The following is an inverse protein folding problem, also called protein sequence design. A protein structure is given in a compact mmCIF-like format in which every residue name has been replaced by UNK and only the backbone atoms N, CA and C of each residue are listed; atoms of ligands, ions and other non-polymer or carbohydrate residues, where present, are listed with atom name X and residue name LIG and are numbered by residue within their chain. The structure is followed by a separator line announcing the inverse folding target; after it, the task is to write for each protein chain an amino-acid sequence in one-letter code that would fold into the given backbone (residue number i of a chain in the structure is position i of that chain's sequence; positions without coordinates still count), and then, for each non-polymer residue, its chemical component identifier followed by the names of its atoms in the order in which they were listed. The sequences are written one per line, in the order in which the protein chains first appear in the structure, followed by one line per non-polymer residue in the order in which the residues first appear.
data_IF_574880142507
#
_entry.id   IF_574880142507
#
_cell.length_a   1.000
_cell.length_b   1.000
_cell.length_c   1.000
_cell.angle_alpha   90.00
_cell.angle_beta   90.00
_cell.angle_gamma   90.00
#
_symmetry.space_group_name_H-M   'P 1'
#
loop_
_entity.id
_entity.type
_entity.pdbx_description
1 polymer ?
#
# COMPACT_ATOMS: atom_id res chain seq x y z
N UNK A 1 -42.09 27.41 -68.67
CA UNK A 1 -42.55 27.37 -67.33
C UNK A 1 -42.40 25.87 -66.58
N UNK A 2 -42.76 24.87 -67.49
CA UNK A 2 -42.54 23.82 -66.75
C UNK A 2 -40.73 23.42 -66.85
N UNK A 3 -40.04 23.82 -67.56
CA UNK A 3 -38.91 23.16 -67.51
C UNK A 3 -37.43 24.16 -66.37
N UNK A 4 -38.50 25.30 -66.02
CA UNK A 4 -37.37 25.52 -64.80
C UNK A 4 -38.08 25.39 -63.64
N UNK A 5 -39.60 24.72 -63.15
CA UNK A 5 -39.83 23.90 -62.17
C UNK A 5 -38.79 22.44 -62.02
N UNK A 6 -38.53 21.60 -63.44
CA UNK A 6 -38.13 20.39 -63.56
C UNK A 6 -36.44 20.59 -62.95
N UNK A 7 -36.00 21.63 -63.25
CA UNK A 7 -34.57 21.83 -62.93
C UNK A 7 -34.44 22.12 -61.07
N UNK A 8 -35.35 23.36 -60.67
CA UNK A 8 -35.52 23.17 -59.32
C UNK A 8 -35.78 22.30 -58.85
N UNK A 9 -37.14 21.35 -58.78
CA UNK A 9 -37.68 19.95 -58.10
C UNK A 9 -35.94 19.16 -58.44
N UNK A 10 -35.01 18.77 -59.18
CA UNK A 10 -34.11 18.00 -59.71
C UNK A 10 -32.76 18.49 -58.63
N UNK A 11 -32.37 20.22 -58.42
CA UNK A 11 -31.36 20.00 -57.34
C UNK A 11 -32.08 20.06 -56.31
N UNK A 12 -33.18 20.20 -55.67
CA UNK A 12 -33.11 19.92 -54.58
C UNK A 12 -33.67 18.62 -54.12
N UNK A 13 -33.90 17.88 -55.04
CA UNK A 13 -33.32 16.52 -54.68
C UNK A 13 -32.25 15.68 -54.69
N UNK A 14 -31.36 16.25 -55.72
CA UNK A 14 -30.12 16.04 -55.55
C UNK A 14 -29.04 16.41 -54.25
N UNK A 15 -29.59 17.66 -53.53
CA UNK A 15 -29.18 18.34 -52.15
C UNK A 15 -29.37 17.07 -51.11
N UNK A 16 -30.46 16.51 -51.33
CA UNK A 16 -31.30 16.00 -49.75
C UNK A 16 -30.42 14.45 -50.45
N UNK A 17 -30.27 13.78 -51.32
CA UNK A 17 -29.41 12.40 -51.16
C UNK A 17 -28.34 12.76 -50.86
N UNK A 18 -27.18 13.94 -51.13
CA UNK A 18 -26.02 13.89 -50.59
C UNK A 18 -26.26 14.16 -49.23
N UNK A 19 -26.88 15.11 -48.34
CA UNK A 19 -27.17 15.23 -47.18
C UNK A 19 -27.28 14.35 -46.21
N UNK A 20 -28.47 12.89 -46.99
CA UNK A 20 -28.53 11.50 -46.16
C UNK A 20 -27.76 10.26 -45.99
N UNK A 21 -26.83 10.96 -47.48
CA UNK A 21 -25.87 9.74 -47.18
C UNK A 21 -24.27 10.02 -46.32
N UNK A 22 -24.40 11.73 -46.26
CA UNK A 22 -23.45 11.89 -45.39
C UNK A 22 -23.77 11.27 -43.46
N UNK A 23 -25.45 12.08 -43.76
CA UNK A 23 -25.66 11.50 -42.47
C UNK A 23 -25.52 9.96 -41.91
N UNK A 24 -25.45 8.69 -42.96
CA UNK A 24 -25.41 7.48 -43.12
C UNK A 24 -24.18 7.46 -42.57
N UNK A 25 -22.75 7.84 -43.06
CA UNK A 25 -21.43 7.56 -42.84
C UNK A 25 -21.33 8.32 -41.47
N UNK A 26 -22.46 9.62 -40.86
CA UNK A 26 -21.55 9.73 -39.42
C UNK A 26 -22.44 8.90 -39.05
N UNK A 27 -23.47 7.98 -38.95
CA UNK A 27 -23.98 7.41 -37.98
C UNK A 27 -22.82 6.00 -37.83
N UNK A 28 -22.90 5.63 -38.66
CA UNK A 28 -21.76 4.59 -39.00
C UNK A 28 -20.37 5.15 -38.14
N UNK A 29 -19.83 6.58 -38.22
CA UNK A 29 -18.83 6.51 -37.57
C UNK A 29 -18.99 6.81 -35.97
N UNK A 30 -20.07 6.83 -36.07
CA UNK A 30 -20.49 6.80 -34.16
C UNK A 30 -20.55 5.81 -33.49
N UNK A 31 -21.34 4.69 -34.56
CA UNK A 31 -21.30 3.66 -34.10
C UNK A 31 -20.01 3.21 -33.95
N UNK A 32 -18.87 2.77 -34.90
CA UNK A 32 -17.79 2.19 -34.75
C UNK A 32 -16.91 2.82 -33.38
N UNK A 33 -16.96 4.69 -33.09
CA UNK A 33 -16.49 5.09 -31.73
C UNK A 33 -17.10 4.61 -31.04
N UNK A 34 -18.77 4.22 -30.88
CA UNK A 34 -19.18 4.04 -29.54
C UNK A 34 -18.36 2.38 -29.25
N UNK A 35 -18.28 1.53 -30.22
CA UNK A 35 -18.12 0.05 -29.95
C UNK A 35 -16.49 -0.01 -29.46
N UNK A 36 -15.74 0.54 -30.15
CA UNK A 36 -14.13 0.95 -30.13
C UNK A 36 -13.97 1.31 -28.46
N UNK A 37 -14.88 2.63 -28.15
CA UNK A 37 -14.92 2.94 -26.98
C UNK A 37 -15.09 2.41 -25.74
N UNK A 38 -16.38 0.99 -25.90
CA UNK A 38 -16.97 0.22 -24.98
C UNK A 38 -15.88 -1.06 -25.41
N UNK A 39 -15.22 -1.63 -26.28
CA UNK A 39 -14.36 -2.54 -26.08
C UNK A 39 -12.70 -1.61 -25.42
N UNK A 40 -12.28 -0.60 -25.60
CA UNK A 40 -11.46 -0.02 -25.15
C UNK A 40 -11.58 0.17 -23.16
N UNK A 41 -12.76 0.66 -23.29
CA UNK A 41 -13.15 0.34 -21.27
C UNK A 41 -13.40 -0.78 -20.69
N UNK A 42 -13.85 -2.35 -21.76
CA UNK A 42 -13.81 -3.32 -21.12
C UNK A 42 -12.04 -3.68 -21.25
N UNK A 43 -11.53 -3.52 -22.35
CA UNK A 43 -10.31 -4.28 -22.20
C UNK A 43 -9.39 -3.60 -21.20
N UNK A 44 -9.59 -1.83 -20.96
CA UNK A 44 -9.18 -1.42 -20.04
C UNK A 44 -9.63 -1.92 -18.50
N UNK A 45 -10.47 -2.06 -17.84
CA UNK A 45 -11.06 -2.77 -17.02
C UNK A 45 -10.50 -4.33 -16.77
N UNK A 46 -10.43 -5.19 -17.85
CA UNK A 46 -10.08 -6.30 -17.98
C UNK A 46 -8.34 -5.93 -17.63
N UNK A 47 -7.63 -5.00 -18.21
CA UNK A 47 -6.38 -4.64 -17.65
C UNK A 47 -6.18 -4.50 -16.33
N UNK A 48 -7.41 -3.13 -15.46
CA UNK A 48 -7.21 -2.70 -14.61
C UNK A 48 -7.59 -4.11 -13.35
N UNK A 49 -8.91 -4.78 -14.15
CA UNK A 49 -8.98 -6.46 -12.92
C UNK A 49 -8.08 -7.21 -12.62
N UNK A 50 -7.63 -7.40 -13.99
CA UNK A 50 -5.99 -8.31 -13.32
C UNK A 50 -5.10 -8.29 -13.26
N UNK A 51 -4.86 -6.68 -13.41
CA UNK A 51 -3.93 -5.97 -12.47
C UNK A 51 -4.48 -5.45 -10.91
N UNK A 52 -5.53 -5.51 -10.29
CA UNK A 52 -5.99 -5.56 -9.19
C UNK A 52 -5.53 -6.84 -8.96
N UNK A 53 -4.85 -7.14 -7.88
CA UNK A 53 -4.50 -8.21 -7.15
C UNK A 53 -5.74 -7.87 -6.18
N UNK A 54 -5.67 -8.78 -4.96
CA UNK A 54 -6.62 -8.87 -3.95
C UNK A 54 -6.04 -7.59 -2.94
N UNK A 55 -4.59 -7.83 -3.06
CA UNK A 55 -3.77 -6.75 -1.95
C UNK A 55 -4.31 -5.41 -2.42
N UNK A 56 -4.28 -4.50 -3.46
CA UNK A 56 -4.91 -3.53 -4.02
C UNK A 56 -5.94 -3.19 -3.26
N UNK A 57 -7.16 -3.95 -3.72
CA UNK A 57 -8.21 -3.99 -2.61
C UNK A 57 -7.92 -3.97 -1.24
N UNK A 58 -6.85 -4.72 -0.43
CA UNK A 58 -6.74 -4.40 0.83
C UNK A 58 -5.95 -3.29 1.44
N UNK A 59 -5.15 -2.82 0.30
CA UNK A 59 -4.24 -1.45 0.81
C UNK A 59 -5.18 -0.65 0.59
N UNK A 60 -6.04 -0.39 -0.65
CA UNK A 60 -7.58 0.78 -0.72
C UNK A 60 -8.25 0.71 0.82
N UNK A 61 -8.86 -0.93 1.12
CA UNK A 61 -9.40 -0.68 2.55
C UNK A 61 -9.04 -0.07 3.37
N UNK A 62 -7.67 -0.46 3.97
CA UNK A 62 -6.57 -0.46 4.93
C UNK A 62 -6.53 1.00 4.73
N UNK A 63 -6.15 1.72 3.51
CA UNK A 63 -6.00 3.44 3.19
C UNK A 63 -7.37 3.96 3.73
N UNK A 64 -8.89 3.51 3.20
CA UNK A 64 -9.59 4.29 3.36
C UNK A 64 -10.51 4.21 4.77
N UNK A 65 -9.94 3.09 5.58
CA UNK A 65 -10.26 2.77 7.16
C UNK A 65 -8.96 3.43 8.11
N UNK A 66 -7.49 3.57 7.45
CA UNK A 66 -6.82 4.93 7.77
C UNK A 66 -7.28 5.48 8.08
N UNK A 67 -7.80 6.36 7.21
CA UNK A 67 -8.61 7.98 7.00
C UNK A 67 -9.96 7.90 7.94
N UNK A 68 -10.77 6.86 7.79
CA UNK A 68 -12.05 7.19 8.88
C UNK A 68 -11.44 7.27 10.10
N UNK A 69 -10.83 6.26 10.19
CA UNK A 69 -10.09 6.24 12.21
C UNK A 69 -9.61 7.62 12.15
N UNK A 70 -8.87 8.47 11.47
CA UNK A 70 -8.05 9.47 12.08
C UNK A 70 -9.06 10.71 12.13
N UNK A 71 -10.25 10.69 11.45
CA UNK A 71 -11.27 12.02 11.63
C UNK A 71 -11.94 11.11 13.38
N UNK A 72 -12.89 9.57 13.35
CA UNK A 72 -13.06 9.49 15.02
C UNK A 72 -11.89 9.97 16.19
N UNK A 73 -10.11 10.07 15.80
CA UNK A 73 -9.36 10.51 16.91
C UNK A 73 -9.48 12.19 17.15
N UNK A 74 -9.59 12.76 15.73
CA UNK A 74 -9.31 14.14 15.47
C UNK A 74 -10.51 14.59 16.77
N UNK A 75 -11.91 14.22 17.20
CA UNK A 75 -12.90 14.11 18.10
C UNK A 75 -12.53 13.70 19.43
N UNK A 76 -11.86 12.82 19.84
CA UNK A 76 -11.14 13.00 21.30
C UNK A 76 -9.73 13.42 21.85
N UNK A 77 -8.87 13.95 20.17
CA UNK A 77 -8.05 14.61 21.33
C UNK A 77 -8.28 16.03 21.63
N UNK A 78 -9.23 16.82 20.81
CA UNK A 78 -8.92 17.92 21.57
C UNK A 78 -9.30 18.79 23.28
N UNK A 79 -9.19 17.23 24.09
CA UNK A 79 -9.34 17.46 25.34
C UNK A 79 -8.16 17.24 26.22
N UNK A 80 -7.34 17.07 25.73
CA UNK A 80 -5.98 16.24 26.73
C UNK A 80 -4.48 17.22 26.39
N UNK A 81 -4.27 18.57 26.54
CA UNK A 81 -3.46 19.30 26.12
C UNK A 81 -2.67 19.24 27.83
N UNK A 82 -2.46 18.56 28.42
CA UNK A 82 -1.80 18.67 29.76
C UNK A 82 -0.10 18.42 29.74
N UNK A 83 0.32 19.75 30.16
CA UNK A 83 1.89 20.03 30.28
C UNK A 83 2.36 19.98 31.50
N UNK A 84 3.18 18.19 31.55
CA UNK A 84 4.32 18.42 32.12
C UNK A 84 5.39 17.71 32.10
N UNK A 85 6.96 18.22 31.90
CA UNK A 85 7.89 18.37 31.49
C UNK A 85 8.64 17.98 32.85
N UNK A 86 8.62 16.45 33.12
CA UNK A 86 9.26 15.89 34.42
C UNK A 86 9.77 14.76 33.47
N UNK A 87 10.86 14.44 33.42
CA UNK A 87 11.13 12.71 32.58
C UNK A 87 11.38 12.26 33.51
N UNK A 88 10.04 11.67 34.25
CA UNK A 88 10.35 10.58 34.90
C UNK A 88 10.32 9.39 34.13
N UNK A 89 11.45 8.46 33.93
CA UNK A 89 11.87 7.13 33.24
C UNK A 89 10.59 6.46 33.13
N UNK A 90 9.74 6.61 32.47
CA UNK A 90 8.62 6.07 31.97
C UNK A 90 9.10 4.71 31.41
N UNK A 91 9.21 3.44 31.97
CA UNK A 91 9.36 2.34 31.76
C UNK A 91 9.04 1.87 30.67
N UNK A 92 9.57 1.42 29.64
CA UNK A 92 9.08 1.24 28.10
C UNK A 92 9.05 -0.30 28.15
N UNK A 93 8.97 -0.78 28.58
CA UNK A 93 8.79 -2.54 28.73
C UNK A 93 8.85 -3.08 29.78
N UNK A 94 8.78 -2.45 30.98
CA UNK A 94 8.57 -2.91 32.41
C UNK A 94 9.78 -4.16 32.73
N UNK A 95 11.07 -4.18 32.26
CA UNK A 95 11.86 -5.02 32.14
C UNK A 95 13.42 -3.84 32.47
N UNK A 96 13.50 -3.87 33.73
CA UNK A 96 14.84 -2.59 33.86
C UNK A 96 16.30 -2.79 33.35
N UNK A 97 16.23 -4.75 33.07
CA UNK A 97 17.61 -4.77 32.05
C UNK A 97 17.62 -4.28 30.42
N UNK A 98 16.17 -4.80 30.40
CA UNK A 98 15.73 -4.17 29.20
C UNK A 98 15.88 -2.75 28.76
N UNK A 99 15.20 -1.86 29.25
CA UNK A 99 14.97 -0.51 29.70
C UNK A 99 16.37 0.26 29.61
N UNK A 100 17.06 -0.64 30.38
CA UNK A 100 18.73 0.30 30.84
C UNK A 100 19.38 -0.16 29.25
N UNK A 101 19.36 -1.04 28.29
CA UNK A 101 19.68 -1.42 27.23
C UNK A 101 19.23 -0.55 26.02
N UNK A 102 17.85 0.20 26.33
CA UNK A 102 16.80 0.81 25.03
C UNK A 102 17.15 2.21 25.18
N UNK A 103 17.33 2.69 25.94
CA UNK A 103 17.41 4.07 26.68
C UNK A 103 19.15 4.32 25.62
N UNK A 104 20.02 3.62 26.38
CA UNK A 104 21.40 3.35 25.66
C UNK A 104 21.41 3.19 24.18
N UNK A 105 20.77 2.48 23.54
CA UNK A 105 21.03 2.31 22.11
C UNK A 105 19.97 3.41 21.28
N UNK A 106 18.78 3.97 22.67
CA UNK A 106 18.39 5.66 22.06
C UNK A 106 19.28 6.46 22.12
N UNK A 107 20.11 6.89 22.90
CA UNK A 107 21.17 7.97 22.96
C UNK A 107 21.97 7.57 21.82
N UNK A 108 22.53 6.36 21.45
CA UNK A 108 23.51 6.62 20.66
C UNK A 108 22.77 6.97 18.93
N UNK A 109 21.60 5.90 19.30
CA UNK A 109 20.94 6.30 17.48
C UNK A 109 20.50 7.71 17.59
N UNK A 110 20.29 8.33 18.40
CA UNK A 110 20.34 10.02 18.19
C UNK A 110 21.64 11.18 18.65
N UNK A 111 22.41 10.19 18.99
CA UNK A 111 23.63 11.10 18.37
C UNK A 111 24.36 10.91 17.39
N UNK A 112 24.29 9.64 17.20
CA UNK A 112 24.91 9.35 15.89
C UNK A 112 24.34 9.66 14.34
N UNK A 113 23.01 9.75 14.61
CA UNK A 113 21.76 10.00 13.07
C UNK A 113 21.35 11.22 12.95
N UNK A 114 21.48 11.94 14.38
CA UNK A 114 20.36 13.34 14.35
C UNK A 114 21.21 14.53 15.01
N UNK A 115 21.97 14.34 16.19
CA UNK A 115 22.94 15.06 16.71
C UNK A 115 24.06 15.79 16.01
N UNK A 116 24.20 15.01 14.97
CA UNK A 116 25.44 15.65 14.17
C UNK A 116 25.06 16.34 12.92
N UNK A 117 23.80 16.08 12.52
CA UNK A 117 23.73 17.26 11.41
C UNK A 117 22.73 18.34 12.44
N UNK A 118 22.10 18.20 13.21
CA UNK A 118 21.24 19.44 13.60
C UNK A 118 22.09 20.33 14.27
N UNK A 119 23.02 20.01 15.02
CA UNK A 119 24.10 20.52 15.82
C UNK A 119 24.89 21.48 15.41
N UNK A 120 25.01 20.60 13.86
CA UNK A 120 26.27 21.29 13.24
C UNK A 120 25.53 22.24 12.00
N UNK A 121 24.54 21.98 11.38
CA UNK A 121 23.89 22.74 10.19
C UNK A 121 22.96 23.18 10.58
N UNK A 122 21.48 23.51 11.46
CA UNK A 122 20.59 23.80 11.88
C UNK A 122 20.19 24.55 12.92
N UNK A 123 20.54 23.97 14.21
CA UNK A 123 20.47 24.87 15.77
C UNK A 123 21.00 24.47 16.55
N UNK A 124 21.53 24.82 17.76
CA UNK A 124 21.91 24.19 18.75
C UNK A 124 20.83 24.38 20.04
N UNK A 125 20.01 23.62 19.45
CA UNK A 125 18.47 23.68 20.33
C UNK A 125 18.30 22.78 20.72
N UNK A 126 18.66 22.30 22.34
CA UNK A 126 18.19 21.18 23.09
C UNK A 126 17.00 21.06 23.50
N UNK A 127 15.93 21.76 23.33
CA UNK A 127 14.12 21.15 23.08
C UNK A 127 14.06 20.20 21.73
N UNK A 128 14.12 20.57 21.23
CA UNK A 128 13.92 19.40 19.85
C UNK A 128 14.42 18.57 20.03
N UNK A 129 15.85 17.82 20.22
CA UNK A 129 16.63 17.11 20.71
C UNK A 129 15.29 16.23 21.70
N UNK A 130 15.37 16.58 23.04
CA UNK A 130 14.28 16.28 23.77
C UNK A 130 13.31 15.42 23.25
N UNK A 131 12.04 16.40 22.49
CA UNK A 131 11.28 15.88 22.14
C UNK A 131 11.45 14.86 21.22
N UNK A 132 12.15 14.85 20.67
CA UNK A 132 12.53 13.78 19.23
C UNK A 132 12.84 12.61 20.19
N UNK A 133 13.41 12.25 21.42
CA UNK A 133 14.15 11.36 22.10
C UNK A 133 12.66 11.14 22.76
N UNK A 134 11.63 12.03 23.32
CA UNK A 134 10.63 11.58 24.20
C UNK A 134 9.53 11.17 23.23
N UNK A 135 9.64 11.43 22.24
CA UNK A 135 8.79 10.68 20.61
C UNK A 135 9.15 9.29 20.72
N UNK A 136 10.50 9.04 20.76
CA UNK A 136 10.86 7.30 20.42
C UNK A 136 10.75 6.57 21.31
N UNK A 137 10.40 7.50 23.07
CA UNK A 137 10.42 6.39 23.88
C UNK A 137 8.74 6.24 24.20
N UNK A 138 7.96 7.01 24.05
CA UNK A 138 6.49 6.99 23.94
C UNK A 138 6.12 5.95 22.60
N UNK A 139 6.89 5.79 21.80
CA UNK A 139 6.52 5.62 20.13
C UNK A 139 6.94 3.48 20.66
N UNK A 140 7.86 3.24 21.66
CA UNK A 140 8.54 2.15 22.06
C UNK A 140 7.78 1.36 23.04
N UNK A 141 7.33 2.72 23.95
CA UNK A 141 6.15 2.00 25.04
C UNK A 141 5.12 1.60 24.62
N UNK A 142 4.15 2.35 23.04
CA UNK A 142 3.27 1.91 22.53
C UNK A 142 3.43 0.59 21.94
N UNK A 143 4.13 0.31 21.71
CA UNK A 143 5.05 -1.04 20.43
C UNK A 143 4.95 -1.67 21.85
N UNK A 144 5.38 -2.08 22.92
CA UNK A 144 5.51 -2.77 24.27
C UNK A 144 4.45 -2.84 24.70
N UNK A 145 3.56 -1.84 25.17
CA UNK A 145 1.82 -1.92 25.59
C UNK A 145 0.72 -2.82 24.55
N UNK A 146 1.43 -3.30 22.96
CA UNK A 146 0.47 -3.40 21.95
C UNK A 146 1.10 -5.13 21.94
N UNK A 147 2.47 -5.12 21.69
CA UNK A 147 3.17 -6.32 21.56
C UNK A 147 2.86 -7.55 23.23
N UNK A 148 2.60 -6.88 23.97
CA UNK A 148 1.94 -7.81 25.54
C UNK A 148 0.70 -7.93 25.32
N UNK A 149 -0.25 -7.39 24.40
CA UNK A 149 -1.47 -7.54 24.56
C UNK A 149 -2.22 -8.68 23.82
N UNK A 150 -0.60 -8.98 22.97
CA UNK A 150 -1.23 -10.51 22.25
C UNK A 150 -0.75 -11.72 22.52
N UNK A 151 -1.58 -12.66 22.17
CA UNK A 151 -1.41 -14.06 23.19
C UNK A 151 -0.11 -14.88 22.24
N UNK A 152 0.65 -14.32 22.75
CA UNK A 152 2.09 -15.40 22.10
C UNK A 152 1.88 -17.14 21.91
N UNK A 153 1.25 -17.22 22.51
CA UNK A 153 1.76 -18.95 22.82
C UNK A 153 0.13 -19.16 21.56
N UNK A 154 -1.24 -18.67 21.53
CA UNK A 154 -1.97 -18.95 20.60
C UNK A 154 -1.58 -18.95 19.05
N UNK A 155 -0.76 -17.34 19.07
CA UNK A 155 -0.08 -16.92 17.72
C UNK A 155 1.00 -17.29 17.02
N UNK A 156 1.94 -17.96 18.12
CA UNK A 156 2.92 -18.82 17.39
C UNK A 156 2.67 -20.21 17.24
N UNK A 157 1.53 -21.10 18.04
CA UNK A 157 1.58 -22.26 17.88
C UNK A 157 0.85 -22.87 16.98
N UNK A 158 -0.59 -21.48 17.02
CA UNK A 158 -1.93 -21.86 15.89
C UNK A 158 -1.27 -21.24 14.67
N UNK A 159 -1.31 -19.60 14.85
CA UNK A 159 -1.42 -18.94 13.49
C UNK A 159 -0.16 -19.33 12.41
N UNK A 160 1.00 -19.10 13.48
CA UNK A 160 2.68 -19.16 12.76
C UNK A 160 2.98 -20.57 12.04
N UNK A 161 2.42 -21.96 12.89
CA UNK A 161 2.66 -23.29 12.66
C UNK A 161 1.38 -23.74 11.31
N UNK A 162 0.34 -23.19 11.39
CA UNK A 162 -0.86 -22.97 10.50
C UNK A 162 -0.29 -22.71 9.35
N UNK A 163 0.43 -21.26 9.03
CA UNK A 163 0.68 -20.81 8.59
C UNK A 163 1.98 -21.57 7.68
N UNK A 164 2.34 -21.78 8.24
CA UNK A 164 3.84 -22.83 7.35
C UNK A 164 3.43 -24.35 7.59
N UNK A 165 2.77 -24.99 7.86
CA UNK A 165 1.94 -26.20 7.46
C UNK A 165 1.26 -26.12 6.10
N UNK A 166 0.64 -24.86 6.15
CA UNK A 166 -0.15 -24.54 4.70
C UNK A 166 0.84 -24.67 3.50
N UNK A 167 1.90 -23.64 3.88
CA UNK A 167 2.87 -23.55 2.53
C UNK A 167 3.61 -24.76 2.53
N UNK A 168 3.71 -25.29 3.37
CA UNK A 168 4.39 -27.09 2.75
C UNK A 168 3.71 -27.77 2.01
N UNK A 169 2.22 -27.78 2.61
CA UNK A 169 1.33 -28.84 1.70
C UNK A 169 1.10 -28.22 0.32
N UNK A 170 0.97 -26.97 0.29
CA UNK A 170 0.95 -26.30 -1.03
C UNK A 170 1.96 -26.30 -1.74
N UNK A 171 3.44 -26.44 -1.29
CA UNK A 171 5.11 -26.79 -1.90
C UNK A 171 4.26 -28.32 -2.19
N UNK A 172 4.23 -29.41 -1.68
CA UNK A 172 4.21 -30.62 -1.67
C UNK A 172 3.39 -30.87 -3.10
N UNK A 173 1.72 -30.17 -2.90
CA UNK A 173 0.81 -29.91 -4.39
C UNK A 173 1.17 -29.99 -5.42
N UNK A 174 1.89 -28.96 -5.39
CA UNK A 174 2.46 -28.03 -6.36
C UNK A 174 4.07 -28.92 -7.43
N UNK A 175 4.88 -30.10 -6.25
CA UNK A 175 5.27 -31.03 -6.84
C UNK A 175 4.86 -32.47 -7.48
N UNK A 176 3.90 -32.66 -6.94
CA UNK A 176 3.13 -33.43 -7.03
C UNK A 176 2.41 -33.78 -8.52
N UNK A 177 1.81 -32.15 -8.82
CA UNK A 177 1.26 -31.78 -9.89
C UNK A 177 2.16 -31.69 -11.10
N UNK A 178 3.18 -31.01 -10.93
CA UNK A 178 4.55 -31.13 -12.14
C UNK A 178 4.81 -32.68 -12.54
N UNK A 179 4.96 -33.53 -11.29
CA UNK A 179 5.40 -35.03 -12.04
C UNK A 179 4.02 -35.10 -12.46
N UNK A 180 3.09 -35.28 -12.24
CA UNK A 180 1.62 -35.75 -12.92
C UNK A 180 1.51 -35.09 -14.68
N UNK A 181 2.18 -34.05 -14.63
CA UNK A 181 1.86 -33.48 -15.88
C UNK A 181 2.92 -33.73 -17.00
N UNK A 182 4.37 -34.27 -16.29
CA UNK A 182 5.26 -34.93 -16.95
C UNK A 182 5.62 -34.49 -18.65
N UNK A 183 5.59 -33.32 -19.01
CA UNK A 183 5.55 -32.79 -20.46
C UNK A 183 5.76 -31.15 -19.80
N UNK A 184 5.96 -30.50 -19.11
CA UNK A 184 5.87 -29.11 -18.99
C UNK A 184 7.24 -28.57 -18.52
N UNK A 185 8.18 -27.65 -18.83
CA UNK A 185 9.06 -26.92 -18.22
C UNK A 185 8.24 -26.00 -17.42
N UNK A 186 7.14 -26.31 -16.64
CA UNK A 186 6.47 -25.46 -15.84
C UNK A 186 7.84 -25.16 -14.88
N UNK A 187 7.91 -24.03 -13.93
CA UNK A 187 8.87 -23.48 -13.05
C UNK A 187 7.45 -23.77 -11.82
N UNK A 188 8.17 -24.40 -10.86
CA UNK A 188 7.84 -24.70 -9.63
C UNK A 188 6.85 -23.36 -8.96
N UNK A 189 7.49 -22.48 -9.19
CA UNK A 189 7.12 -21.28 -8.55
C UNK A 189 5.67 -20.77 -9.36
N UNK A 190 5.25 -20.89 -10.38
CA UNK A 190 4.21 -20.75 -11.02
C UNK A 190 3.00 -21.70 -10.83
N UNK A 191 3.32 -22.96 -10.77
CA UNK A 191 2.51 -23.87 -10.59
C UNK A 191 2.30 -23.77 -8.49
N UNK A 192 2.93 -23.06 -7.35
CA UNK A 192 2.56 -22.57 -6.64
C UNK A 192 1.61 -21.89 -6.27
N UNK A 193 2.38 -20.72 -7.01
CA UNK A 193 1.35 -19.59 -6.83
C UNK A 193 0.30 -19.89 -7.27
N UNK A 194 -0.08 -20.44 -8.64
CA UNK A 194 -1.38 -20.88 -8.65
C UNK A 194 -2.77 -21.61 -7.99
N UNK A 195 -1.70 -22.84 -7.33
CA UNK A 195 -2.59 -23.50 -6.25
C UNK A 195 -2.85 -22.77 -4.89
N UNK A 196 -1.54 -21.55 -4.93
CA UNK A 196 -1.96 -20.49 -3.85
C UNK A 196 -3.92 -19.80 -3.84
N UNK A 197 -3.63 -19.16 -5.58
CA UNK A 197 -4.74 -18.87 -5.70
C UNK A 197 -5.95 -19.40 -5.67
N UNK A 198 -6.09 -20.68 -6.51
CA UNK A 198 -6.99 -21.69 -5.73
C UNK A 198 -7.46 -22.06 -4.34
N UNK A 199 -6.90 -21.78 -3.40
CA UNK A 199 -7.16 -22.20 -2.29
C UNK A 199 -7.30 -21.49 -1.03
N UNK A 200 -6.44 -19.93 -1.70
CA UNK A 200 -7.02 -18.81 -0.53
C UNK A 200 -8.23 -17.88 -1.22
N UNK A 201 -8.86 -18.89 -2.11
CA UNK A 201 -9.96 -18.18 -2.71
C UNK A 201 -9.44 -16.31 -2.99
N UNK A 202 -8.47 -16.96 -4.16
CA UNK A 202 -7.94 -15.38 -5.28
C UNK A 202 -6.37 -14.85 -4.56
N UNK A 203 -6.27 -14.78 -2.96
CA UNK A 203 -5.06 -14.10 -2.93
C UNK A 203 -3.81 -15.23 -3.19
N UNK A 204 -3.22 -14.29 -4.22
CA UNK A 204 -2.01 -14.65 -5.02
C UNK A 204 -1.19 -13.68 -4.27
N UNK A 205 0.70 -14.26 -4.13
CA UNK A 205 1.62 -13.40 -3.91
C UNK A 205 2.17 -13.30 -4.68
N UNK A 206 1.93 -14.04 -5.88
CA UNK A 206 3.24 -13.92 -6.95
C UNK A 206 3.69 -12.80 -7.47
N UNK A 207 2.80 -11.94 -7.80
CA UNK A 207 3.20 -10.56 -7.71
C UNK A 207 3.85 -9.75 -7.10
N UNK A 208 3.90 -9.85 -5.82
CA UNK A 208 4.57 -9.74 -5.15
C UNK A 208 6.14 -10.17 -4.73
N UNK A 209 6.22 -11.34 -4.86
CA UNK A 209 7.64 -12.36 -4.43
C UNK A 209 8.27 -12.45 -6.04
N UNK A 210 7.71 -11.83 -7.19
CA UNK A 210 8.49 -11.63 -8.35
C UNK A 210 8.92 -10.71 -9.03
N UNK A 211 8.01 -9.49 -8.35
CA UNK A 211 8.43 -8.60 -8.76
C UNK A 211 9.09 -7.63 -7.81
N UNK A 212 9.96 -6.84 -7.88
CA UNK A 212 11.43 -6.15 -6.86
C UNK A 212 10.33 -4.89 -6.04
N UNK A 213 9.68 -4.14 -7.37
CA UNK A 213 9.02 -3.03 -7.33
C UNK A 213 7.72 -2.86 -6.70
N UNK A 214 6.67 -4.56 -6.85
CA UNK A 214 5.80 -4.30 -6.74
C UNK A 214 5.88 -4.87 -4.93
N UNK A 215 7.31 -5.62 -4.63
CA UNK A 215 7.68 -5.97 -3.16
C UNK A 215 7.76 -4.62 -2.57
N UNK A 216 8.10 -3.66 -3.12
CA UNK A 216 8.63 -2.97 -2.61
C UNK A 216 7.61 -1.41 -2.22
N UNK A 217 6.61 -1.35 -3.29
CA UNK A 217 5.39 -1.00 -2.86
C UNK A 217 4.59 -1.55 -1.22
N UNK A 218 4.52 -2.87 -1.49
CA UNK A 218 3.34 -3.95 -0.68
C UNK A 218 4.32 -3.43 1.17
N UNK A 219 5.98 -3.64 1.06
CA UNK A 219 6.74 -3.08 2.46
C UNK A 219 6.30 -1.85 2.60
N UNK A 220 6.29 -0.75 1.96
CA UNK A 220 5.77 0.35 2.31
C UNK A 220 4.43 0.57 2.35
N UNK A 221 3.61 -0.70 2.11
CA UNK A 221 2.26 -0.51 2.78
C UNK A 221 1.94 -0.68 4.38
N UNK A 222 2.61 -1.57 4.31
CA UNK A 222 3.03 -2.52 5.39
C UNK A 222 3.65 -1.46 6.39
N UNK A 223 4.67 -0.89 6.22
CA UNK A 223 5.38 0.49 7.35
C UNK A 223 4.37 1.32 7.35
N UNK A 224 3.49 2.14 6.28
CA UNK A 224 2.52 2.70 6.63
C UNK A 224 1.28 2.62 7.50
N UNK A 225 1.26 0.96 7.60
CA UNK A 225 0.17 0.65 8.76
C UNK A 225 0.88 0.54 10.21
N UNK A 226 2.38 0.29 9.74
CA UNK A 226 3.01 -0.11 11.32
C UNK A 226 3.17 1.56 12.18
N UNK A 227 3.55 2.71 11.24
CA UNK A 227 3.51 3.81 11.43
C UNK A 227 2.28 4.37 12.14
N UNK A 228 1.33 3.99 11.60
CA UNK A 228 -0.13 4.60 12.33
C UNK A 228 -0.65 3.63 13.27
N UNK A 229 -0.21 2.19 13.66
CA UNK A 229 -0.56 1.75 14.64
C UNK A 229 0.50 2.21 16.03
N UNK A 230 1.72 2.73 15.65
CA UNK A 230 2.69 2.74 16.98
C UNK A 230 3.12 4.34 17.28
N UNK A 231 2.87 5.37 16.05
CA UNK A 231 3.01 6.85 16.74
C UNK A 231 1.56 6.76 17.06
N UNK A 232 1.89 7.85 18.50
CA UNK A 232 0.63 8.24 19.27
C UNK A 232 0.23 9.75 18.00
N UNK A 233 -1.03 9.54 18.26
CA UNK A 233 -1.68 10.76 17.58
C UNK A 233 -1.70 11.85 17.53
N UNK A 234 -0.92 12.59 18.81
CA UNK A 234 -0.24 13.53 18.52
C UNK A 234 1.06 13.74 17.93
N UNK A 235 2.01 13.02 17.35
CA UNK A 235 3.28 12.48 16.75
C UNK A 235 3.10 12.56 15.31
N UNK A 236 1.86 11.62 15.17
CA UNK A 236 1.43 10.98 13.85
C UNK A 236 0.98 12.85 12.55
N UNK A 237 0.64 13.46 13.96
CA UNK A 237 0.05 15.04 13.18
C UNK A 237 1.26 15.82 12.50
N UNK A 238 2.56 15.59 13.27
CA UNK A 238 3.76 15.92 12.62
C UNK A 238 3.98 15.53 11.31
N UNK A 239 3.39 16.63 9.99
CA UNK A 239 3.70 16.39 8.39
C UNK A 239 5.04 15.73 8.00
N UNK A 240 6.08 16.92 8.57
CA UNK A 240 7.52 16.34 8.50
C UNK A 240 7.96 14.88 9.07
N UNK A 241 7.59 14.92 10.23
CA UNK A 241 8.22 13.45 11.23
C UNK A 241 7.69 12.34 10.11
N UNK A 242 6.33 12.41 9.47
CA UNK A 242 5.82 11.37 9.01
C UNK A 242 6.55 11.38 7.58
N UNK A 243 7.03 12.26 6.98
CA UNK A 243 7.49 12.21 5.77
C UNK A 243 8.98 11.70 6.03
N UNK A 244 9.99 12.18 6.81
CA UNK A 244 11.29 11.52 7.28
C UNK A 244 11.02 10.38 7.47
N UNK A 245 9.90 9.55 7.94
CA UNK A 245 9.64 8.51 8.54
C UNK A 245 9.74 7.64 7.37
N UNK A 246 8.75 8.00 6.68
CA UNK A 246 8.12 7.39 4.72
C UNK A 246 9.51 7.46 4.07
N UNK A 247 10.38 8.76 4.14
CA UNK A 247 11.01 9.02 3.05
C UNK A 247 12.31 7.99 3.18
N UNK A 248 12.89 8.01 4.60
CA UNK A 248 14.39 6.83 5.61
C UNK A 248 13.73 5.58 5.10
N UNK A 249 12.36 5.04 5.23
CA UNK A 249 11.80 3.42 4.78
C UNK A 249 12.27 3.62 3.44
N UNK A 250 11.74 5.02 2.12
CA UNK A 250 12.18 4.38 0.66
C UNK A 250 13.73 4.74 0.33
N UNK A 251 14.55 4.76 1.16
CA UNK A 251 15.72 5.37 1.48
C UNK A 251 16.43 3.41 1.94
N UNK A 252 15.96 3.31 2.50
CA UNK A 252 16.50 1.88 3.55
C UNK A 252 16.15 0.98 2.68
N UNK A 253 15.31 0.85 2.10
CA UNK A 253 14.80 -0.50 1.70
C UNK A 253 15.44 -0.57 0.08
N UNK A 254 15.39 0.83 -0.37
CA UNK A 254 16.27 1.36 -1.59
C UNK A 254 17.78 0.83 -2.07
N UNK A 255 18.68 1.32 -1.20
CA UNK A 255 19.97 1.19 -1.03
C UNK A 255 20.23 0.00 -0.90
N UNK A 256 19.64 -0.94 -0.38
CA UNK A 256 20.52 -1.98 -0.12
C UNK A 256 20.16 -3.33 -1.32
N UNK A 257 19.88 -3.38 -2.19
CA UNK A 257 19.56 -3.95 -3.27
C UNK A 257 20.29 -3.63 -4.65
N UNK A 258 21.02 -2.22 -4.35
CA UNK A 258 21.86 -1.78 -5.42
C UNK A 258 23.08 -2.28 -5.36
N UNK A 259 23.82 -3.83 -4.90
CA UNK A 259 25.22 -4.06 -5.05
C UNK A 259 25.01 -5.70 -5.54
#
# INVERSE_FOLDING_TARGET
MVETHLIIAGTSLAIGIIGISRAIYWLIFLVAFLSGFLLYTVLNRRKCFQNRSPIAASSSYTRRRLLTHIDDIETKSSLSRSTNTHIDRTPLTNSRVIDESLYELIDYFLRDYIEIWYKTQISSDEDFMNDVRNGMYKTIQHLSDRMRKIDWLDFLTGTVVDSFATHVRLYRNAKERIKMERTTNADIKSVFFDLEAEYERGICRDEVCTNKEREKEFLQDIADVLIYILLPANEFRCIPARMIIRVRIYYLFGSEFLI
#
